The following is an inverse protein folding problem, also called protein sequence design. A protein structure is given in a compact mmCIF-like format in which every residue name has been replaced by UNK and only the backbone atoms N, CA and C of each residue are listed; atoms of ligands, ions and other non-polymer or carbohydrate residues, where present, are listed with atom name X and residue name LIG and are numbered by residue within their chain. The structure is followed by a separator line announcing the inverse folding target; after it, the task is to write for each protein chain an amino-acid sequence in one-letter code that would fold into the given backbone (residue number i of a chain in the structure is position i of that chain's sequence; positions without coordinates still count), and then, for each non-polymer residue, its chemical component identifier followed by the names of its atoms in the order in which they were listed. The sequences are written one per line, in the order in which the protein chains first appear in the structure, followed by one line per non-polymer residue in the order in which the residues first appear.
data_IF_083930133983
#
_entry.id   IF_083930133983
#
_cell.length_a   1.000
_cell.length_b   1.000
_cell.length_c   1.000
_cell.angle_alpha   90.00
_cell.angle_beta   90.00
_cell.angle_gamma   90.00
#
_symmetry.space_group_name_H-M   'P 1'
#
loop_
_entity.id
_entity.type
_entity.pdbx_description
1 polymer ?
#
# COMPACT_ATOMS: atom_id res chain seq x y z
N UNK A 1 -12.12 9.98 17.95
CA UNK A 1 -11.01 8.61 17.96
C UNK A 1 -9.94 8.55 17.58
N UNK A 2 -9.48 9.34 16.09
CA UNK A 2 -7.84 9.38 15.47
C UNK A 2 -7.11 10.19 16.74
N UNK A 3 -7.36 11.26 17.85
CA UNK A 3 -6.65 11.62 18.89
C UNK A 3 -6.52 10.02 20.19
N UNK A 4 -7.38 9.76 20.10
CA UNK A 4 -6.99 8.90 20.98
C UNK A 4 -5.85 7.46 20.88
N UNK A 5 -5.94 7.34 19.70
CA UNK A 5 -4.65 6.58 18.68
C UNK A 5 -3.48 6.96 18.79
N UNK A 6 -3.35 8.25 18.53
CA UNK A 6 -1.98 9.12 18.99
C UNK A 6 -1.25 8.89 19.89
N UNK A 7 -2.16 9.27 20.95
CA UNK A 7 -2.18 9.28 22.31
C UNK A 7 -1.32 8.28 23.02
N UNK A 8 -2.00 6.72 22.65
CA UNK A 8 -1.45 5.57 22.50
C UNK A 8 -0.24 5.12 21.96
N UNK A 9 0.08 5.83 21.02
CA UNK A 9 1.32 5.28 20.47
C UNK A 9 2.57 5.99 20.59
N UNK A 10 2.32 7.09 21.73
CA UNK A 10 3.23 8.28 22.07
C UNK A 10 4.22 7.46 23.30
N UNK A 11 3.88 6.65 23.96
CA UNK A 11 4.60 6.09 24.93
C UNK A 11 5.28 4.65 25.04
N UNK A 12 5.34 4.58 23.81
CA UNK A 12 6.78 2.67 23.90
C UNK A 12 7.27 3.12 22.74
N UNK A 13 8.49 2.45 23.18
CA UNK A 13 9.39 2.31 21.74
C UNK A 13 9.61 1.91 20.69
N UNK A 14 8.64 2.47 19.54
CA UNK A 14 7.84 1.65 18.92
C UNK A 14 9.25 0.97 18.07
N UNK A 15 8.96 -0.23 17.76
CA UNK A 15 9.74 -0.49 17.06
C UNK A 15 9.59 -0.08 15.14
N UNK A 16 10.74 0.06 14.61
CA UNK A 16 10.22 0.12 13.19
C UNK A 16 9.42 -0.69 12.53
N UNK A 17 8.61 -1.30 11.66
CA UNK A 17 8.07 -2.29 10.62
C UNK A 17 9.10 -2.19 9.17
N UNK A 18 9.37 -0.93 9.00
CA UNK A 18 10.29 -1.15 7.43
C UNK A 18 11.61 0.39 7.56
N UNK A 19 12.47 0.12 7.41
CA UNK A 19 13.70 1.32 7.49
C UNK A 19 14.49 0.78 6.01
N UNK A 20 14.83 2.24 5.45
CA UNK A 20 15.61 2.23 4.14
C UNK A 20 16.23 3.12 4.35
N UNK A 21 17.59 3.48 4.09
CA UNK A 21 18.91 4.02 4.50
C UNK A 21 19.84 3.95 2.72
N UNK A 22 19.62 5.35 2.08
CA UNK A 22 20.42 5.42 1.05
C UNK A 22 19.74 4.41 0.12
N UNK A 23 18.56 3.69 -0.31
CA UNK A 23 18.07 2.77 -1.02
C UNK A 23 18.31 3.38 -2.42
N UNK A 24 19.12 2.22 -3.08
CA UNK A 24 18.71 2.64 -4.74
C UNK A 24 18.77 1.56 -5.34
N UNK A 25 17.98 1.67 -6.67
CA UNK A 25 17.67 0.51 -7.42
C UNK A 25 17.83 0.74 -8.84
N UNK A 26 18.60 -0.13 -9.76
CA UNK A 26 18.79 0.11 -11.29
C UNK A 26 18.47 -1.36 -11.95
N UNK A 27 17.33 -1.34 -12.52
CA UNK A 27 17.45 -2.13 -14.24
C UNK A 27 18.15 -2.27 -14.87
N UNK A 28 18.61 -3.49 -15.80
CA UNK A 28 19.79 -3.48 -16.06
C UNK A 28 18.67 -4.40 -17.22
N UNK A 29 18.48 -3.90 -18.61
CA UNK A 29 17.79 -4.25 -19.53
C UNK A 29 19.12 -4.45 -20.78
N UNK A 30 19.08 -5.61 -21.26
CA UNK A 30 20.05 -6.24 -22.29
C UNK A 30 19.03 -6.23 -23.30
N UNK A 31 19.45 -5.20 -24.76
CA UNK A 31 18.95 -5.49 -25.76
C UNK A 31 19.10 -6.39 -26.81
N UNK A 32 20.42 -7.03 -27.02
CA UNK A 32 21.45 -7.86 -27.91
C UNK A 32 22.31 -8.45 -27.13
N UNK A 33 22.79 -9.57 -27.91
CA UNK A 33 24.29 -10.45 -27.14
C UNK A 33 25.19 -9.62 -27.55
N UNK A 34 26.26 -8.93 -26.29
CA UNK A 34 27.72 -8.42 -26.39
C UNK A 34 27.25 -6.65 -27.04
N UNK A 35 25.82 -6.51 -26.23
CA UNK A 35 25.85 -4.46 -25.73
C UNK A 35 26.16 -4.35 -24.42
N UNK A 36 26.36 -3.36 -24.26
CA UNK A 36 26.53 -2.67 -22.64
C UNK A 36 24.79 -2.97 -22.44
N UNK A 37 24.10 -3.23 -21.20
CA UNK A 37 22.96 -3.23 -20.58
C UNK A 37 22.45 -1.59 -20.43
N UNK A 38 21.03 -1.40 -21.09
CA UNK A 38 20.60 0.02 -20.77
C UNK A 38 20.30 0.33 -19.46
N UNK A 39 20.76 0.91 -18.42
CA UNK A 39 21.48 1.21 -16.96
C UNK A 39 19.53 2.33 -17.23
N UNK A 40 18.67 1.54 -16.30
CA UNK A 40 17.29 2.51 -15.63
C UNK A 40 17.46 2.73 -14.34
N UNK A 41 17.58 3.74 -13.94
CA UNK A 41 17.83 4.09 -12.39
C UNK A 41 16.14 4.13 -11.68
N UNK A 42 15.87 3.17 -10.87
CA UNK A 42 14.37 3.42 -10.29
C UNK A 42 14.20 3.90 -9.26
N UNK A 43 15.22 3.62 -8.63
CA UNK A 43 15.19 4.05 -6.91
C UNK A 43 16.56 4.92 -7.22
N UNK A 44 16.84 6.14 -6.44
CA UNK A 44 17.44 7.20 -5.94
C UNK A 44 17.58 7.65 -4.73
N UNK A 45 18.80 7.09 -3.61
CA UNK A 45 18.64 7.41 -2.28
C UNK A 45 17.44 7.55 -1.52
N UNK A 46 16.61 6.35 -1.91
CA UNK A 46 15.41 6.66 -0.79
C UNK A 46 15.56 6.39 0.68
N UNK A 47 15.36 7.23 1.55
CA UNK A 47 15.50 7.32 2.75
C UNK A 47 14.39 7.63 4.08
N UNK A 48 13.70 6.44 4.36
CA UNK A 48 12.35 6.26 4.86
C UNK A 48 12.02 5.30 6.36
N UNK A 49 11.42 5.66 7.19
CA UNK A 49 10.83 4.53 8.36
C UNK A 49 9.46 4.51 8.50
N UNK A 50 9.06 3.45 8.76
CA UNK A 50 7.60 3.15 8.74
C UNK A 50 7.24 2.59 10.24
N UNK A 51 6.72 2.72 10.77
CA UNK A 51 6.58 2.14 12.30
C UNK A 51 5.20 1.13 12.20
N UNK A 52 5.46 0.02 13.08
CA UNK A 52 4.53 -0.75 13.09
C UNK A 52 2.99 -0.55 13.48
N UNK A 53 2.02 -0.61 12.75
CA UNK A 53 0.68 -0.63 12.73
C UNK A 53 0.42 0.70 11.79
N UNK A 54 1.68 1.38 11.28
CA UNK A 54 1.05 2.61 10.74
C UNK A 54 0.04 2.43 9.19
N UNK A 55 -0.42 3.16 8.64
CA UNK A 55 -1.25 2.96 7.59
C UNK A 55 -0.59 4.40 6.76
N UNK A 56 0.47 3.55 5.90
CA UNK A 56 1.13 4.62 5.04
C UNK A 56 0.08 4.62 3.38
N UNK A 57 0.20 5.87 2.37
CA UNK A 57 0.11 6.07 1.49
C UNK A 57 1.52 6.23 0.59
N UNK A 58 1.20 5.65 -0.73
CA UNK A 58 2.73 6.22 -1.52
C UNK A 58 1.69 6.68 -2.25
N UNK A 59 2.03 8.02 -2.83
CA UNK A 59 1.73 8.62 -4.20
C UNK A 59 2.78 8.88 -5.32
N UNK A 60 2.85 9.18 -6.70
CA UNK A 60 3.73 9.29 -7.72
C UNK A 60 3.21 9.03 -8.37
N UNK A 61 3.68 9.92 -9.74
CA UNK A 61 3.29 9.25 -11.45
C UNK A 61 3.53 8.27 -11.75
N UNK A 62 3.01 7.61 -12.65
CA UNK A 62 3.91 6.41 -13.24
C UNK A 62 5.25 6.60 -13.76
N UNK A 63 5.92 5.20 -13.22
CA UNK A 63 7.65 4.96 -13.16
C UNK A 63 8.03 5.90 -12.30
N UNK A 64 7.37 6.68 -11.25
CA UNK A 64 8.12 7.50 -10.08
C UNK A 64 8.74 6.21 -8.91
N UNK A 65 8.67 4.94 -9.59
CA UNK A 65 9.29 3.96 -8.44
C UNK A 65 8.42 3.54 -7.09
N UNK A 66 7.24 3.61 -7.21
CA UNK A 66 6.74 3.00 -6.36
C UNK A 66 6.52 1.62 -6.25
N UNK A 67 5.97 0.72 -7.44
CA UNK A 67 6.38 -0.49 -7.28
C UNK A 67 7.19 -1.19 -7.36
N UNK A 68 8.40 -0.84 -7.49
CA UNK A 68 10.26 -0.88 -7.10
C UNK A 68 10.18 -0.60 -5.50
N UNK A 69 9.75 0.27 -5.12
CA UNK A 69 10.15 0.05 -3.58
C UNK A 69 9.09 -0.93 -3.26
N UNK A 70 7.70 -0.98 -3.28
CA UNK A 70 7.12 -2.31 -2.68
C UNK A 70 7.83 -3.48 -2.67
N UNK A 71 8.25 -3.32 -4.06
CA UNK A 71 9.46 -4.58 -4.30
C UNK A 71 10.36 -4.92 -3.37
N UNK A 72 10.81 -4.30 -3.27
CA UNK A 72 12.42 -4.27 -2.29
C UNK A 72 11.54 -4.45 -0.73
N UNK A 73 10.33 -4.39 -0.18
CA UNK A 73 9.65 -4.53 1.16
C UNK A 73 9.57 -5.90 1.32
N UNK A 74 9.04 -6.59 0.21
CA UNK A 74 8.41 -8.02 0.29
C UNK A 74 9.86 -9.01 0.08
N UNK A 75 10.95 -8.32 -0.48
CA UNK A 75 12.51 -8.54 -0.71
C UNK A 75 12.17 -9.86 -2.14
N UNK A 76 11.16 -8.76 -2.84
CA UNK A 76 11.46 -9.67 -4.17
C UNK A 76 12.59 -8.46 -5.22
N UNK A 77 13.14 -7.78 -5.03
CA UNK A 77 13.80 -7.38 -5.43
C UNK A 77 15.06 -7.02 -4.07
N UNK A 78 16.46 -6.90 -4.57
CA UNK A 78 17.39 -6.89 -3.65
C UNK A 78 17.99 -5.24 -4.25
N UNK A 79 17.98 -4.04 -3.00
CA UNK A 79 18.94 -3.16 -3.50
C UNK A 79 20.32 -3.53 -4.23
N UNK A 80 20.67 -2.24 -5.14
CA UNK A 80 22.33 -2.22 -5.92
C UNK A 80 22.60 -1.22 -4.94
N UNK A 81 22.35 0.18 -3.82
CA UNK A 81 22.94 0.68 -3.14
C UNK A 81 21.98 0.72 -1.90
N UNK A 82 22.68 0.94 -0.92
CA UNK A 82 21.74 1.33 0.58
C UNK A 82 21.52 -0.21 1.02
N UNK A 83 20.54 0.25 1.89
CA UNK A 83 20.12 -1.24 2.58
C UNK A 83 18.58 -0.71 3.07
N UNK A 84 17.55 -1.73 3.04
CA UNK A 84 16.41 -2.11 3.26
C UNK A 84 15.84 -3.03 4.24
N UNK A 85 15.38 -2.66 5.63
CA UNK A 85 15.42 -3.85 6.37
C UNK A 85 13.52 -3.72 6.78
N UNK A 86 13.52 -5.10 7.14
CA UNK A 86 12.06 -5.40 7.11
C UNK A 86 11.89 -6.22 8.66
N UNK A 87 11.10 -5.20 9.88
CA UNK A 87 11.47 -6.15 11.28
C UNK A 87 12.33 -6.33 11.42
N UNK A 88 13.81 -5.76 11.75
CA UNK A 88 14.72 -5.27 11.69
C UNK A 88 15.74 -6.10 10.56
N UNK A 89 14.80 -7.38 9.97
CA UNK A 89 15.81 -8.41 9.04
C UNK A 89 16.34 -7.42 7.71
N UNK A 90 17.57 -7.53 7.36
CA UNK A 90 18.20 -6.72 5.34
C UNK A 90 17.15 -7.73 4.75
N UNK A 91 17.00 -7.19 3.78
CA UNK A 91 16.15 -7.65 2.29
C UNK A 91 17.56 -8.52 1.59
N UNK A 92 18.51 -8.22 1.47
CA UNK A 92 20.13 -8.71 1.41
C UNK A 92 20.69 -10.09 1.45
N UNK A 93 20.19 -10.35 3.02
CA UNK A 93 20.37 -11.61 3.78
C UNK A 93 19.80 -12.60 3.73
N UNK A 94 20.05 -13.59 2.55
CA UNK A 94 19.21 -14.82 1.53
C UNK A 94 18.65 -15.21 2.85
N UNK A 95 19.23 -16.20 4.34
CA UNK A 95 18.48 -16.78 5.46
C UNK A 95 17.35 -16.31 5.96
N UNK A 96 17.14 -14.71 5.63
CA UNK A 96 15.65 -13.34 6.23
C UNK A 96 14.67 -13.45 5.25
N UNK A 97 15.19 -13.42 3.90
CA UNK A 97 14.34 -13.65 2.86
C UNK A 97 13.03 -13.84 3.22
N UNK A 98 12.92 -15.42 3.64
CA UNK A 98 11.85 -16.14 3.69
C UNK A 98 10.96 -15.84 4.79
N UNK A 99 11.53 -15.47 5.74
CA UNK A 99 11.17 -14.27 6.97
C UNK A 99 10.11 -13.18 6.40
N UNK A 100 10.98 -12.23 6.12
CA UNK A 100 10.29 -11.58 5.50
C UNK A 100 9.38 -11.56 4.30
N UNK A 101 9.30 -12.42 4.00
CA UNK A 101 8.13 -12.54 2.92
C UNK A 101 6.92 -12.74 3.59
N UNK A 102 7.46 -13.84 5.09
CA UNK A 102 5.72 -14.27 5.92
C UNK A 102 5.38 -13.08 6.35
N UNK A 103 6.16 -12.16 6.79
CA UNK A 103 5.59 -10.77 8.15
C UNK A 103 5.08 -9.87 6.87
N UNK A 104 5.83 -9.41 5.55
CA UNK A 104 5.41 -8.56 4.71
C UNK A 104 4.59 -9.18 3.29
N UNK A 105 3.34 -9.30 3.39
CA UNK A 105 2.80 -10.22 2.21
C UNK A 105 2.34 -8.35 1.61
N UNK A 106 2.14 -9.24 -0.04
CA UNK A 106 2.34 -8.00 -0.89
C UNK A 106 1.04 -8.48 -2.28
N UNK A 107 -0.07 -7.37 -2.36
CA UNK A 107 -0.72 -7.82 -3.39
C UNK A 107 -0.49 -6.79 -4.89
N UNK A 108 -0.12 -7.17 -5.83
CA UNK A 108 0.47 -6.85 -7.21
C UNK A 108 -0.97 -6.19 -7.76
N UNK A 109 -0.61 -5.33 -8.77
CA UNK A 109 -1.37 -4.83 -9.36
C UNK A 109 -2.65 -5.70 -10.00
N UNK A 110 -1.81 -6.32 -11.26
CA UNK A 110 -2.59 -7.45 -11.73
C UNK A 110 -2.56 -8.72 -10.85
N UNK A 111 -3.80 -9.20 -10.73
CA UNK A 111 -4.70 -10.45 -9.48
C UNK A 111 -3.52 -11.78 -10.79
N UNK A 112 -3.95 -12.11 -12.11
CA UNK A 112 -3.55 -12.82 -13.04
C UNK A 112 -2.36 -12.82 -12.49
N UNK A 113 -1.27 -12.48 -12.08
CA UNK A 113 0.14 -12.44 -11.90
C UNK A 113 0.21 -13.23 -10.25
N UNK A 114 -0.91 -13.35 -9.80
CA UNK A 114 -0.97 -13.64 -8.13
C UNK A 114 -1.76 -14.93 -7.84
N UNK A 115 -2.85 -15.26 -8.82
CA UNK A 115 -3.83 -16.07 -8.52
C UNK A 115 -3.57 -17.33 -9.06
N UNK A 116 -3.08 -18.65 -8.68
CA UNK A 116 -2.41 -19.65 -9.31
C UNK A 116 -3.41 -21.15 -9.22
N UNK A 117 -4.44 -21.08 -8.69
CA UNK A 117 -5.38 -22.08 -7.89
C UNK A 117 -6.15 -21.79 -8.75
N UNK A 118 -6.82 -23.57 -9.13
CA UNK A 118 -8.03 -23.69 -10.14
C UNK A 118 -9.38 -23.47 -9.51
N UNK A 119 -9.89 -23.28 -7.96
CA UNK A 119 -10.55 -22.95 -6.92
C UNK A 119 -10.57 -21.89 -6.14
N UNK A 120 -11.13 -20.98 -5.89
CA UNK A 120 -10.86 -19.74 -5.09
C UNK A 120 -10.32 -19.81 -3.51
N UNK A 121 -11.28 -21.11 -2.93
CA UNK A 121 -10.71 -21.55 -1.55
C UNK A 121 -9.42 -21.93 -1.63
N UNK A 122 -9.22 -23.05 -2.61
CA UNK A 122 -7.71 -23.34 -3.03
C UNK A 122 -6.54 -22.02 -2.85
N UNK A 123 -6.80 -21.33 -3.88
CA UNK A 123 -6.22 -20.05 -3.86
C UNK A 123 -5.79 -19.50 -2.99
N UNK A 124 -6.89 -18.98 -2.19
CA UNK A 124 -6.55 -18.52 -0.59
C UNK A 124 -5.74 -19.33 0.67
N UNK A 125 -6.06 -20.60 0.58
CA UNK A 125 -5.22 -21.28 1.91
C UNK A 125 -3.93 -21.80 1.16
N UNK A 126 -3.23 -21.52 0.01
CA UNK A 126 -2.45 -21.60 -0.65
C UNK A 126 -1.24 -21.14 0.17
N UNK A 127 -1.55 -19.80 0.64
CA UNK A 127 -0.34 -19.22 1.14
C UNK A 127 -0.50 -19.62 2.91
N UNK A 128 -1.17 -20.17 3.64
CA UNK A 128 -1.06 -20.68 4.83
C UNK A 128 -0.57 -22.05 4.33
N UNK A 129 -0.87 -22.84 4.10
CA UNK A 129 -0.49 -24.26 3.59
C UNK A 129 0.89 -23.83 3.61
N UNK A 130 1.56 -23.35 2.22
CA UNK A 130 3.24 -22.90 2.48
C UNK A 130 3.74 -22.64 4.00
N UNK A 131 3.03 -22.13 4.54
CA UNK A 131 3.69 -21.49 6.10
C UNK A 131 3.30 -22.40 7.32
N UNK A 132 3.00 -24.05 7.01
CA UNK A 132 2.89 -24.84 7.48
C UNK A 132 1.67 -25.02 8.87
N UNK A 133 0.47 -23.90 8.10
CA UNK A 133 -0.16 -23.40 9.07
C UNK A 133 -1.55 -25.12 9.29
N UNK A 134 -2.01 -25.63 10.45
CA UNK A 134 -2.83 -26.96 10.58
C UNK A 134 -3.99 -26.62 9.42
N UNK A 135 -4.62 -27.89 9.24
CA UNK A 135 -5.61 -27.63 8.46
C UNK A 135 -7.01 -26.83 8.90
N UNK A 136 -7.45 -27.37 9.95
CA UNK A 136 -8.54 -26.75 10.24
C UNK A 136 -8.42 -25.10 10.64
N UNK A 137 -7.25 -24.68 11.24
CA UNK A 137 -7.05 -22.75 10.79
C UNK A 137 -6.95 -22.48 9.73
N UNK A 138 -6.40 -23.32 8.56
CA UNK A 138 -6.66 -22.79 7.41
C UNK A 138 -7.97 -22.71 6.89
N UNK A 139 -8.65 -23.24 6.60
CA UNK A 139 -10.31 -23.18 6.19
C UNK A 139 -10.67 -22.06 7.07
N UNK A 140 -10.32 -21.76 8.57
CA UNK A 140 -11.23 -20.70 8.94
C UNK A 140 -10.69 -19.57 8.65
N UNK A 141 -9.12 -18.84 8.66
CA UNK A 141 -8.67 -18.06 8.02
C UNK A 141 -9.12 -17.54 6.51
N UNK A 142 -9.18 -18.65 5.83
CA UNK A 142 -9.90 -18.55 4.29
C UNK A 142 -11.17 -18.23 4.15
N UNK A 143 -12.36 -19.13 4.83
CA UNK A 143 -13.62 -18.17 5.43
C UNK A 143 -13.20 -16.90 5.78
N UNK A 144 -12.78 -16.15 7.04
CA UNK A 144 -12.27 -15.21 7.33
C UNK A 144 -11.90 -14.07 6.36
N UNK A 145 -10.93 -14.35 5.46
CA UNK A 145 -10.66 -13.32 4.64
C UNK A 145 -11.39 -13.72 3.61
N UNK A 146 -12.15 -14.50 2.61
CA UNK A 146 -12.89 -14.36 1.93
C UNK A 146 -14.18 -14.03 2.16
N UNK A 147 -15.07 -14.09 3.63
CA UNK A 147 -15.75 -12.60 3.98
C UNK A 147 -15.30 -11.30 4.14
N UNK A 148 -14.08 -11.07 4.57
CA UNK A 148 -13.74 -9.37 4.61
C UNK A 148 -13.88 -9.14 3.10
N UNK A 149 -13.06 -9.76 2.13
CA UNK A 149 -12.99 -9.10 0.99
C UNK A 149 -14.44 -9.52 0.19
N UNK A 150 -16.10 -9.85 0.67
CA UNK A 150 -17.10 -10.14 -0.43
C UNK A 150 -17.08 -10.86 -1.11
N UNK A 151 -16.21 -12.46 -1.01
CA UNK A 151 -15.73 -13.59 -1.89
C UNK A 151 -16.06 -14.60 -1.57
N UNK A 152 -16.84 -14.86 -0.43
CA UNK A 152 -17.06 -16.18 0.30
C UNK A 152 -18.28 -16.84 -0.54
N UNK A 153 -19.47 -15.75 -0.85
CA UNK A 153 -20.27 -16.90 -2.01
C UNK A 153 -19.47 -17.25 -3.38
N UNK A 154 -18.42 -17.13 -3.68
CA UNK A 154 -17.49 -17.56 -4.80
C UNK A 154 -16.12 -18.23 -4.20
N UNK A 155 -16.46 -19.17 -3.25
CA UNK A 155 -15.50 -19.60 -2.35
C UNK A 155 -15.01 -21.29 -3.06
N UNK A 156 -16.59 -22.07 -3.86
CA UNK A 156 -16.18 -22.89 -4.71
C UNK A 156 -16.21 -22.93 -5.96
N UNK A 157 -15.87 -21.62 -6.56
CA UNK A 157 -15.65 -20.94 -8.14
C UNK A 157 -13.87 -21.44 -8.54
N UNK A 158 -14.10 -21.35 -9.93
CA UNK A 158 -12.69 -21.30 -10.69
C UNK A 158 -12.11 -19.92 -10.68
N UNK A 159 -11.34 -19.16 -10.29
CA UNK A 159 -10.67 -17.62 -11.00
C UNK A 159 -10.93 -17.41 -12.31
N UNK A 160 -11.08 -18.65 -12.94
CA UNK A 160 -10.99 -18.01 -14.25
C UNK A 160 -12.27 -17.16 -14.69
N UNK A 161 -13.35 -17.54 -13.80
CA UNK A 161 -14.49 -17.56 -14.23
C UNK A 161 -15.35 -15.98 -13.22
N UNK A 162 -13.90 -15.54 -12.62
CA UNK A 162 -14.09 -13.77 -12.10
C UNK A 162 -14.21 -13.02 -13.23
N UNK A 163 -14.80 -12.09 -12.50
CA UNK A 163 -14.41 -10.50 -13.18
C UNK A 163 -12.53 -10.48 -12.72
N UNK A 164 -11.80 -9.51 -13.33
CA UNK A 164 -10.74 -8.86 -12.86
C UNK A 164 -10.87 -8.04 -11.40
N UNK A 165 -11.78 -7.22 -11.05
CA UNK A 165 -12.20 -7.13 -9.59
C UNK A 165 -12.63 -8.31 -8.40
N UNK A 166 -13.16 -9.18 -9.05
CA UNK A 166 -13.46 -10.29 -8.12
C UNK A 166 -12.15 -11.13 -7.91
N UNK A 167 -11.64 -10.81 -9.04
CA UNK A 167 -10.08 -11.81 -8.58
C UNK A 167 -9.13 -11.17 -8.07
N UNK A 168 -8.83 -9.48 -8.02
CA UNK A 168 -7.67 -8.63 -7.36
C UNK A 168 -8.13 -8.83 -6.05
N UNK A 169 -10.02 -9.17 -4.97
CA UNK A 169 -10.49 -8.86 -3.92
C UNK A 169 -9.77 -10.68 -3.36
N UNK A 170 -10.24 -11.64 -4.55
CA UNK A 170 -9.66 -12.98 -4.22
C UNK A 170 -7.65 -12.93 -3.95
N UNK A 171 -7.35 -12.29 -4.67
CA UNK A 171 -5.86 -11.93 -4.16
C UNK A 171 -5.65 -11.29 -3.03
N UNK A 172 -6.27 -10.04 -2.42
CA UNK A 172 -6.19 -10.02 -1.45
C UNK A 172 -6.18 -10.65 -0.14
N UNK A 173 -7.77 -11.56 -0.67
CA UNK A 173 -7.70 -12.41 0.35
C UNK A 173 -6.91 -13.88 0.84
N UNK A 174 -6.30 -13.91 -0.42
CA UNK A 174 -4.91 -14.73 0.01
C UNK A 174 -3.91 -14.16 0.56
N UNK A 175 -3.53 -13.23 0.47
CA UNK A 175 -2.52 -12.06 1.02
C UNK A 175 -2.83 -12.06 2.79
N UNK A 176 -4.43 -11.83 2.92
CA UNK A 176 -4.94 -11.62 4.56
C UNK A 176 -5.15 -13.12 5.20
N UNK A 177 -5.12 -13.94 4.41
CA UNK A 177 -5.31 -15.36 5.13
C UNK A 177 -3.98 -15.76 5.36
N UNK A 178 -2.87 -15.52 5.32
CA UNK A 178 -1.45 -15.59 6.14
C UNK A 178 -0.92 -14.81 6.89
N UNK A 179 -2.32 -14.09 7.24
CA UNK A 179 -2.11 -12.72 8.79
C UNK A 179 -0.59 -12.34 9.01
N UNK A 180 -0.48 -11.36 7.81
CA UNK A 180 1.29 -11.01 8.00
C UNK A 180 1.39 -9.78 8.56
N UNK A 181 2.16 -8.86 9.34
CA UNK A 181 2.56 -8.11 10.24
C UNK A 181 2.40 -6.44 9.35
N UNK A 182 2.81 -6.99 8.21
CA UNK A 182 2.94 -5.98 7.11
C UNK A 182 2.22 -6.42 5.04
N UNK A 183 0.86 -5.35 4.88
CA UNK A 183 0.42 -5.47 3.70
C UNK A 183 1.18 -4.30 2.67
N UNK A 184 1.71 -4.82 1.71
CA UNK A 184 2.30 -4.03 0.81
C UNK A 184 1.16 -4.13 -0.31
N UNK A 185 0.29 -2.77 -0.99
CA UNK A 185 -1.08 -3.06 -1.81
C UNK A 185 -0.53 -2.11 -2.70
N UNK A 186 -0.05 -2.90 -4.10
CA UNK A 186 -0.40 -2.13 -5.69
C UNK A 186 -0.65 -1.86 -6.37
N UNK A 187 -1.06 -0.46 -5.73
CA UNK A 187 -2.39 -0.14 -6.58
C UNK A 187 -3.45 -1.24 -6.89
N UNK A 188 -4.26 -1.87 -5.28
CA UNK A 188 -4.81 -2.85 -5.87
C UNK A 188 -6.59 -2.65 -5.90
N UNK A 189 -6.70 -1.62 -6.01
CA UNK A 189 -8.13 -0.49 -6.27
C UNK A 189 -8.33 -0.31 -7.71
N UNK A 190 -7.37 -0.18 -8.67
CA UNK A 190 -7.53 0.21 -9.91
C UNK A 190 -8.22 -0.43 -11.02
N UNK A 191 -9.05 -2.21 -10.59
CA UNK A 191 -9.88 -2.45 -11.03
C UNK A 191 -11.11 -3.17 -11.14
N UNK A 192 -11.58 -2.16 -9.52
CA UNK A 192 -12.54 -2.32 -8.72
C UNK A 192 -13.21 -1.24 -9.14
N UNK A 193 -14.73 -1.54 -9.70
CA UNK A 193 -15.75 -0.82 -9.49
C UNK A 193 -16.17 0.34 -8.01
N UNK A 194 -16.19 1.01 -8.13
CA UNK A 194 -16.95 2.15 -6.17
C UNK A 194 -17.23 1.44 -4.93
N UNK A 195 -17.85 0.29 -5.65
CA UNK A 195 -18.10 -0.38 -4.33
C UNK A 195 -17.13 -1.39 -3.92
N UNK A 196 -16.94 -2.22 -4.83
CA UNK A 196 -15.51 -3.09 -5.13
C UNK A 196 -14.07 -2.26 -4.24
N UNK A 197 -14.19 -0.90 -4.49
CA UNK A 197 -13.07 -0.44 -3.81
C UNK A 197 -13.53 0.25 -2.42
N UNK A 198 -14.59 0.38 -1.68
CA UNK A 198 -15.15 0.72 -0.83
C UNK A 198 -15.24 -0.73 0.36
N UNK A 199 -15.52 -1.91 -0.35
CA UNK A 199 -15.54 -2.93 0.15
C UNK A 199 -14.18 -3.41 0.41
N UNK A 200 -12.92 -3.23 -0.44
CA UNK A 200 -11.73 -3.37 -0.05
C UNK A 200 -11.22 -2.86 1.06
N UNK A 201 -10.85 -1.32 0.64
CA UNK A 201 -10.15 -0.42 1.60
C UNK A 201 -10.95 -0.32 2.90
N UNK A 202 -12.08 -0.52 3.38
CA UNK A 202 -12.56 -1.34 4.51
C UNK A 202 -12.19 -2.24 5.42
N UNK A 203 -11.88 -3.15 4.29
CA UNK A 203 -11.12 -4.85 4.78
C UNK A 203 -10.01 -4.29 5.53
N UNK A 204 -9.44 -3.47 4.62
CA UNK A 204 -7.99 -3.53 4.87
C UNK A 204 -7.57 -2.35 6.05
N UNK A 205 -8.24 -1.62 6.38
CA UNK A 205 -8.51 -0.29 7.31
C UNK A 205 -8.74 -1.37 8.62
N UNK A 206 -10.01 -2.02 8.24
CA UNK A 206 -10.00 -2.91 9.56
C UNK A 206 -9.24 -3.82 9.87
N UNK A 207 -8.13 -4.17 9.35
CA UNK A 207 -7.20 -5.32 9.78
C UNK A 207 -5.67 -3.90 10.21
N UNK A 208 -5.80 -2.81 10.08
CA UNK A 208 -5.02 -2.18 10.36
C UNK A 208 -5.48 -1.79 11.53
N UNK A 209 -7.04 -1.01 11.96
CA UNK A 209 -7.62 -0.78 13.15
C UNK A 209 -7.11 -1.71 14.56
N UNK A 210 -8.30 -2.74 13.89
CA UNK A 210 -8.46 -4.01 15.17
C UNK A 210 -6.78 -4.75 15.58
N UNK A 211 -6.79 -5.15 14.17
CA UNK A 211 -5.03 -6.64 14.04
C UNK A 211 -3.77 -5.92 14.76
N UNK A 212 -3.77 -4.40 14.18
CA UNK A 212 -2.55 -3.22 13.79
C UNK A 212 -1.36 -3.92 12.78
N UNK A 213 -2.40 -4.35 12.18
CA UNK A 213 -1.44 -4.40 10.55
C UNK A 213 -0.98 -3.20 9.92
N UNK A 214 0.58 -3.46 9.77
CA UNK A 214 1.04 -2.24 8.83
C UNK A 214 0.65 -2.39 7.27
N UNK A 215 0.24 -1.02 7.16
CA UNK A 215 -0.47 -0.45 5.42
C UNK A 215 0.70 -0.10 4.95
N UNK A 216 1.02 -0.30 3.75
CA UNK A 216 1.33 0.34 2.84
C UNK A 216 0.64 0.19 1.48
N UNK A 217 -0.14 1.28 1.00
CA UNK A 217 -1.27 1.71 -0.52
C UNK A 217 -0.44 2.34 -0.74
N UNK A 218 0.06 1.70 -2.22
CA UNK A 218 -0.34 2.48 -3.02
C UNK A 218 -0.91 2.86 -4.19
N UNK A 219 -1.34 4.10 -4.47
CA UNK A 219 -2.97 4.51 -5.07
C UNK A 219 -2.61 5.84 -6.52
N UNK A 220 -3.41 5.81 -7.18
CA UNK A 220 -3.05 7.25 -7.99
C UNK A 220 -4.91 7.95 -7.19
N UNK A 221 -5.62 7.18 -6.29
CA UNK A 221 -7.05 7.43 -5.90
C UNK A 221 -6.93 8.20 -4.64
N UNK A 222 -6.65 9.64 -4.92
CA UNK A 222 -6.56 10.44 -3.47
C UNK A 222 -7.78 10.61 -2.50
N UNK A 223 -8.80 10.20 -2.60
CA UNK A 223 -10.19 9.64 -1.51
C UNK A 223 -9.31 8.57 -0.24
N UNK A 224 -8.54 7.68 -1.09
CA UNK A 224 -7.90 6.34 -0.37
C UNK A 224 -7.02 6.73 0.43
N UNK A 225 -6.14 8.50 0.06
CA UNK A 225 -4.85 8.46 0.78
C UNK A 225 -5.61 9.42 2.25
N UNK A 226 -6.42 9.72 2.13
CA UNK A 226 -6.78 10.78 3.13
C UNK A 226 -7.35 10.19 4.66
N UNK A 227 -7.36 8.71 4.75
CA UNK A 227 -7.21 7.99 5.70
C UNK A 227 -6.15 7.49 6.13
N UNK A 228 -4.67 7.66 6.04
CA UNK A 228 -3.58 7.15 5.90
C UNK A 228 -3.47 8.16 7.39
N UNK A 229 -1.89 7.53 8.24
CA UNK A 229 -1.32 8.43 9.25
C UNK A 229 -0.36 9.19 8.38
N UNK A 230 0.37 8.51 6.96
CA UNK A 230 1.12 9.35 6.48
C UNK A 230 1.37 9.37 5.07
N UNK A 231 1.70 9.89 4.27
CA UNK A 231 1.62 9.86 2.79
C UNK A 231 3.37 10.02 2.39
N UNK A 232 3.59 9.42 1.68
CA UNK A 232 4.91 9.60 0.66
C UNK A 232 4.52 9.84 -0.29
N UNK A 233 5.69 10.77 -1.08
CA UNK A 233 5.54 11.19 -2.52
C UNK A 233 6.66 11.29 -2.81
N UNK A 234 6.75 10.01 -4.21
CA UNK A 234 7.58 9.74 -5.03
C UNK A 234 7.99 10.34 -6.17
N UNK A 235 8.84 11.34 -6.95
CA UNK A 235 9.25 11.28 -8.31
C UNK A 235 10.51 10.89 -8.77
N UNK A 236 10.36 10.50 -10.22
CA UNK A 236 11.85 10.07 -10.60
C UNK A 236 12.83 9.12 -9.79
N UNK A 237 12.22 8.22 -8.78
CA UNK A 237 13.31 7.14 -8.10
C UNK A 237 13.35 7.96 -6.54
N UNK A 238 12.97 9.02 -6.15
CA UNK A 238 12.98 9.93 -5.16
C UNK A 238 11.95 10.32 -4.00
N UNK A 239 12.40 10.17 -2.92
CA UNK A 239 10.94 10.49 -2.05
C UNK A 239 11.42 11.87 -1.95
N UNK A 240 10.33 12.71 -2.38
CA UNK A 240 10.79 14.36 -2.82
C UNK A 240 9.44 14.91 -1.66
N UNK A 241 8.35 14.63 -0.94
CA UNK A 241 7.54 14.51 -0.17
C UNK A 241 6.97 13.48 0.86
N UNK A 242 7.42 13.93 2.24
CA UNK A 242 7.01 13.38 3.40
C UNK A 242 5.45 13.95 4.14
N UNK A 243 4.51 13.53 4.85
CA UNK A 243 4.02 14.07 5.81
C UNK A 243 2.63 13.34 5.95
N UNK A 244 1.79 14.11 7.02
CA UNK A 244 0.48 13.81 7.13
C UNK A 244 -0.58 13.99 5.64
N UNK A 245 -1.76 13.60 5.37
CA UNK A 245 -2.50 13.54 4.88
C UNK A 245 -2.34 15.31 4.03
N UNK A 246 -3.19 16.03 5.50
CA UNK A 246 -3.42 17.27 5.52
C UNK A 246 -1.79 18.18 5.35
N UNK A 247 -0.70 17.75 5.75
CA UNK A 247 0.53 18.82 4.94
C UNK A 247 0.39 18.42 3.69
N UNK A 248 0.59 17.55 3.32
CA UNK A 248 0.56 16.76 1.99
C UNK A 248 -0.07 17.95 0.97
N UNK A 249 -1.49 17.81 1.20
CA UNK A 249 -2.57 18.02 0.35
C UNK A 249 -2.96 19.36 0.44
N UNK A 250 -2.28 20.44 1.27
CA UNK A 250 -2.20 21.46 1.67
C UNK A 250 -1.30 22.30 0.65
N UNK A 251 0.00 21.57 -0.01
CA UNK A 251 0.74 21.92 -1.20
C UNK A 251 0.69 21.22 -2.65
N UNK A 252 -1.32 22.07 -3.16
CA UNK A 252 -1.37 22.07 -3.73
C UNK A 252 -1.11 21.93 -5.44
N UNK A 253 -0.34 23.38 -5.32
CA UNK A 253 0.66 23.50 -6.68
C UNK A 253 1.97 22.99 -6.99
N UNK A 254 2.38 22.34 -5.58
CA UNK A 254 3.98 21.11 -5.61
C UNK A 254 3.39 20.24 -6.24
N UNK A 255 1.94 19.58 -5.64
CA UNK A 255 1.57 18.18 -6.26
C UNK A 255 1.05 18.55 -7.55
N UNK A 256 0.71 19.68 -8.09
CA UNK A 256 0.50 19.58 -9.64
C UNK A 256 1.75 19.71 -10.66
N UNK A 257 2.66 19.89 -9.68
CA UNK A 257 4.08 20.18 -10.89
C UNK A 257 4.32 19.09 -10.80
N UNK A 258 4.49 17.97 -9.77
CA UNK A 258 4.69 16.80 -9.65
C UNK A 258 3.17 16.05 -10.50
N UNK A 259 2.77 16.33 -11.38
CA UNK A 259 1.07 16.10 -11.96
C UNK A 259 0.64 15.02 -11.27
N UNK A 260 0.37 15.38 -9.82
CA UNK A 260 -0.50 14.51 -8.86
C UNK A 260 -1.65 15.31 -8.66
N UNK A 261 -2.51 14.96 -8.08
CA UNK A 261 -4.17 15.64 -7.89
C UNK A 261 -4.24 15.60 -6.49
N UNK A 262 -5.46 16.34 -6.41
CA UNK A 262 -5.59 16.41 -4.88
C UNK A 262 -6.74 15.96 -4.48
N UNK A 263 -7.13 15.45 -2.95
CA UNK A 263 -9.05 15.79 -3.24
C UNK A 263 -9.74 16.48 -3.61
N UNK A 264 -10.78 16.16 -4.52
CA UNK A 264 -11.46 17.87 -5.07
C UNK A 264 -12.02 18.55 -4.32
N UNK A 265 -12.93 17.77 -3.07
CA UNK A 265 -12.92 18.95 -2.03
C UNK A 265 -11.89 19.86 -1.20
N UNK A 266 -10.56 19.34 -1.66
CA UNK A 266 -9.28 19.97 -0.98
C UNK A 266 -9.10 20.90 -2.00
N UNK A 267 -9.00 20.96 -3.72
CA UNK A 267 -8.89 21.61 -5.01
C UNK A 267 -9.98 22.65 -4.59
N UNK A 268 -11.27 22.35 -4.76
CA UNK A 268 -12.20 23.54 -4.50
C UNK A 268 -12.30 24.17 -3.32
N UNK A 269 -12.01 23.63 -1.60
CA UNK A 269 -11.61 24.51 -0.90
C UNK A 269 -10.75 25.73 -1.16
N UNK A 270 -9.02 25.11 -1.93
CA UNK A 270 -8.48 25.72 -2.12
C UNK A 270 -8.64 27.09 -3.36
N UNK A 271 -10.17 26.52 -4.36
CA UNK A 271 -10.20 27.67 -5.23
C UNK A 271 -11.20 28.57 -4.51
N UNK A 272 -12.18 28.28 -3.88
CA UNK A 272 -12.71 28.98 -2.91
C UNK A 272 -11.87 30.06 -2.31
N UNK A 273 -11.45 29.83 -1.06
CA UNK A 273 -10.50 30.34 -0.97
C UNK A 273 -9.80 31.62 -1.09
N UNK A 274 -9.37 31.58 -2.53
CA UNK A 274 -8.68 32.66 -3.69
C UNK A 274 -9.46 33.98 -3.65
N UNK A 275 -11.34 33.75 -3.24
CA UNK A 275 -12.23 34.53 -3.41
C UNK A 275 -12.47 34.93 -2.06
N UNK A 276 -12.84 33.82 -1.26
CA UNK A 276 -13.81 34.06 0.12
C UNK A 276 -12.71 34.45 1.43
N UNK A 277 -11.35 34.17 0.96
CA UNK A 277 -10.58 34.58 2.56
C UNK A 277 -10.59 32.97 3.58
N UNK A 278 -10.73 33.68 4.96
CA UNK A 278 -10.61 32.54 6.09
C UNK A 278 -10.86 31.32 5.47
N UNK A 279 -10.85 30.62 4.89
CA UNK A 279 -10.79 29.28 4.91
C UNK A 279 -9.43 28.49 5.18
N UNK A 280 -9.78 27.36 6.29
CA UNK A 280 -8.40 26.51 6.31
C UNK A 280 -7.88 25.93 5.40
N UNK A 281 -6.20 26.13 5.26
CA UNK A 281 -5.42 24.87 4.33
C UNK A 281 -5.65 23.31 4.87
N UNK A 282 -5.97 22.44 3.73
CA UNK A 282 -5.62 21.57 3.96
C UNK A 282 -7.33 20.48 4.52
N UNK A 283 -8.22 21.29 3.68
CA UNK A 283 -9.10 20.62 4.06
C UNK A 283 -9.32 19.15 3.17
N UNK A 284 -9.93 17.96 3.54
CA UNK A 284 -9.24 17.00 2.96
C UNK A 284 -10.76 16.07 3.21
N UNK A 285 -11.66 16.86 3.73
CA UNK A 285 -13.55 15.83 3.44
C UNK A 285 -14.69 16.74 3.36
N UNK A 286 -15.38 16.91 2.81
CA UNK A 286 -17.08 17.72 2.60
C UNK A 286 -17.32 17.83 4.34
N UNK A 287 -17.16 17.48 5.30
CA UNK A 287 -17.75 17.59 6.19
C UNK A 287 -16.88 19.11 7.15
N UNK A 288 -15.44 18.63 6.83
CA UNK A 288 -14.16 19.63 7.15
C UNK A 288 -14.64 21.14 6.11
N UNK A 289 -14.93 21.03 5.10
CA UNK A 289 -15.48 21.96 3.84
C UNK A 289 -17.20 22.96 4.55
N UNK A 290 -17.88 21.89 4.85
CA UNK A 290 -19.36 22.38 5.64
C UNK A 290 -19.28 23.21 7.18
N UNK A 291 -18.19 23.02 7.52
CA UNK A 291 -17.95 23.31 8.72
C UNK A 291 -17.60 24.53 8.90
N UNK A 292 -16.63 24.58 7.89
CA UNK A 292 -15.42 25.64 8.01
C UNK A 292 -15.98 26.53 7.16
N UNK A 293 -17.69 26.54 6.78
CA UNK A 293 -18.47 27.39 5.57
C UNK A 293 -19.49 28.14 6.68
N UNK A 294 -20.21 27.27 7.01
CA UNK A 294 -21.33 27.40 8.13
C UNK A 294 -20.77 28.29 9.90
N UNK A 295 -19.32 28.37 10.09
CA UNK A 295 -18.64 28.69 11.15
C UNK A 295 -17.96 29.99 10.98
#
# INVERSE_FOLDING_TARGET
MKSARMQKKAGNNVMGMIRAAGLGYEYLRYEEEGQEPEVTKAIEDVSLEIQKGQFIAVLGHNGSGKSTLAKHINALLVPTEGTMWVDDMKTTDEEDVWKIRQKAGMVFQNPDNQIIGNVVEEDVGFGPENLGVPTDEIWKRVEESLTATGMISYRAHSPNKLSGGQKQRVAIAGVMAMQPECIVLDEPTAMLDPNGRKEVLRAVRKLNEEKGVTVILITHYMEEVVFADRVFVMDNGKLVMQGTPREIFSEVEKLKELRLDVPQVTLFAYELRKNVGDLPEGILTIEELVNALCH
#
